data_IF_197869161015
#
_entry.id   IF_197869161015
#
_cell.length_a   1.000
_cell.length_b   1.000
_cell.length_c   1.000
_cell.angle_alpha   90.00
_cell.angle_beta   90.00
_cell.angle_gamma   90.00
#
_symmetry.space_group_name_H-M   'P 1'
#
loop_
_entity.id
_entity.type
_entity.pdbx_description
1 polymer ?
#
# COMPACT_ATOMS: atom_id res chain seq x y z
N UNK A 1 21.85 -20.58 13.11
CA UNK A 1 21.26 -19.61 11.84
C UNK A 1 22.09 -19.57 10.59
N UNK A 2 21.82 -20.12 9.73
CA UNK A 2 22.09 -19.74 8.14
C UNK A 2 22.12 -17.85 8.55
N UNK A 3 22.76 -17.04 8.77
CA UNK A 3 22.61 -15.25 8.20
C UNK A 3 21.80 -15.72 6.78
N UNK A 4 20.63 -15.42 6.46
CA UNK A 4 19.59 -15.05 5.27
C UNK A 4 21.07 -13.93 4.28
N UNK A 5 21.23 -14.15 3.29
CA UNK A 5 21.69 -13.00 2.09
C UNK A 5 20.65 -12.22 1.95
N UNK A 6 21.12 -11.05 1.96
CA UNK A 6 20.00 -9.56 2.26
C UNK A 6 19.99 -9.35 0.80
N UNK A 7 20.37 -7.79 0.43
CA UNK A 7 20.41 -7.20 -0.93
C UNK A 7 21.79 -7.71 -1.51
N UNK A 8 21.93 -8.25 -2.50
CA UNK A 8 22.63 -8.64 -3.80
C UNK A 8 23.61 -8.08 -4.40
N UNK A 9 22.88 -6.89 -4.39
CA UNK A 9 23.25 -5.69 -5.71
C UNK A 9 24.49 -4.78 -5.04
N UNK A 10 25.81 -4.42 -5.95
CA UNK A 10 26.57 -3.90 -5.56
C UNK A 10 25.66 -1.91 -4.89
N UNK A 11 24.57 -1.93 -6.08
CA UNK A 11 23.98 -0.21 -5.63
C UNK A 11 23.43 -0.32 -4.66
N UNK A 12 22.99 0.78 -3.99
CA UNK A 12 22.00 1.00 -2.71
C UNK A 12 20.44 0.43 -3.39
N UNK A 13 19.64 -0.44 -2.24
CA UNK A 13 18.38 -1.06 -2.30
C UNK A 13 17.25 0.31 -2.66
N UNK A 14 18.35 1.44 -1.67
CA UNK A 14 16.99 3.10 -1.78
C UNK A 14 17.41 3.32 -3.14
N UNK A 15 16.67 4.30 -3.63
CA UNK A 15 16.44 5.29 -4.82
C UNK A 15 16.82 6.58 -4.54
N UNK A 16 16.96 7.35 -4.83
CA UNK A 16 17.52 8.93 -5.04
C UNK A 16 16.60 9.55 -3.70
N UNK A 17 15.30 9.28 -3.93
CA UNK A 17 14.36 10.22 -3.23
C UNK A 17 14.48 9.55 -1.64
N UNK A 18 14.13 8.31 -1.59
CA UNK A 18 14.98 7.59 -0.28
C UNK A 18 15.47 8.23 0.46
N UNK A 19 16.61 8.04 -0.35
CA UNK A 19 18.32 8.68 0.10
C UNK A 19 18.42 9.82 0.27
N UNK A 20 17.39 11.30 -0.32
CA UNK A 20 17.19 12.35 -0.38
C UNK A 20 16.77 12.66 1.30
N UNK A 21 15.50 11.86 1.35
CA UNK A 21 14.80 12.14 2.67
C UNK A 21 15.59 11.03 3.90
N UNK A 22 16.62 10.56 3.70
CA UNK A 22 17.25 9.81 4.90
C UNK A 22 18.07 10.77 5.00
N UNK A 23 19.21 11.24 4.58
CA UNK A 23 19.85 12.48 4.71
C UNK A 23 19.55 13.88 5.44
N UNK A 24 18.35 14.36 4.92
CA UNK A 24 16.92 15.31 5.88
C UNK A 24 17.33 14.86 7.53
N UNK A 25 17.22 13.45 7.35
CA UNK A 25 16.71 13.11 8.84
C UNK A 25 17.68 12.44 9.10
N UNK A 26 18.92 12.41 8.70
CA UNK A 26 19.96 12.57 9.45
C UNK A 26 20.37 10.99 9.84
N UNK A 27 19.55 10.02 8.67
CA UNK A 27 19.29 8.52 9.05
C UNK A 27 20.32 8.04 7.89
N UNK A 28 20.49 8.31 7.14
CA UNK A 28 21.04 7.58 5.57
C UNK A 28 21.83 6.15 5.77
N UNK A 29 23.39 6.55 6.63
CA UNK A 29 24.12 5.68 7.29
C UNK A 29 23.24 3.77 7.59
N UNK A 30 22.37 4.37 8.98
CA UNK A 30 21.96 3.22 9.11
C UNK A 30 20.35 2.69 8.22
N UNK A 31 20.17 3.48 7.62
CA UNK A 31 18.97 2.94 7.01
C UNK A 31 19.77 2.39 6.01
N UNK A 32 20.95 2.76 4.78
CA UNK A 32 21.56 1.65 4.17
C UNK A 32 22.07 0.20 4.70
N UNK A 33 22.42 0.16 5.94
CA UNK A 33 23.11 -0.63 6.55
C UNK A 33 21.93 -1.98 6.69
N UNK A 34 20.36 -1.51 7.13
CA UNK A 34 19.64 -2.07 7.51
C UNK A 34 18.87 -2.32 6.36
N UNK A 35 18.88 -1.62 5.08
CA UNK A 35 18.35 -2.02 4.00
C UNK A 35 19.36 -2.78 3.18
N UNK A 36 20.65 -2.70 3.13
CA UNK A 36 21.10 -4.25 2.64
C UNK A 36 20.53 -5.37 3.33
N UNK A 37 20.36 -5.61 5.07
CA UNK A 37 20.46 -6.74 5.70
C UNK A 37 19.03 -7.18 5.44
N UNK A 38 17.96 -6.43 4.97
CA UNK A 38 16.31 -6.74 5.30
C UNK A 38 15.72 -6.81 3.94
N UNK A 39 15.99 -5.95 3.16
CA UNK A 39 15.18 -5.89 1.91
C UNK A 39 16.16 -6.98 0.38
N UNK A 40 15.61 -7.49 -0.05
CA UNK A 40 15.85 -8.64 -0.75
C UNK A 40 15.09 -8.54 -2.55
N UNK A 41 15.96 -9.31 -3.36
CA UNK A 41 15.10 -9.22 -4.54
C UNK A 41 14.59 -11.08 -4.63
N UNK A 42 14.07 -11.22 -4.06
CA UNK A 42 14.02 -12.56 -3.34
C UNK A 42 12.73 -12.69 -2.22
N UNK A 43 12.16 -13.37 -2.31
CA UNK A 43 10.92 -13.43 -1.12
C UNK A 43 11.53 -15.16 0.09
N UNK A 44 12.19 -14.93 1.24
CA UNK A 44 12.38 -15.99 2.05
C UNK A 44 11.38 -16.76 2.30
N UNK A 45 11.52 -18.33 2.93
CA UNK A 45 10.62 -18.87 2.76
C UNK A 45 9.41 -18.78 3.62
N UNK A 46 9.92 -18.00 4.89
CA UNK A 46 8.55 -17.27 5.65
C UNK A 46 7.84 -15.89 5.39
N UNK A 47 8.32 -15.13 3.96
CA UNK A 47 7.26 -14.34 3.37
C UNK A 47 6.47 -15.30 2.34
N UNK A 48 7.03 -16.37 1.93
CA UNK A 48 5.86 -17.38 1.01
C UNK A 48 5.25 -18.20 1.91
N UNK A 49 5.89 -18.38 2.98
CA UNK A 49 4.65 -18.85 3.74
C UNK A 49 3.12 -17.78 4.17
N UNK A 50 3.70 -16.98 4.48
CA UNK A 50 3.11 -15.65 5.10
C UNK A 50 1.79 -15.31 4.06
N UNK A 51 2.52 -15.05 2.59
CA UNK A 51 1.30 -14.52 1.58
C UNK A 51 0.38 -15.60 1.00
N UNK A 52 1.17 -16.90 1.54
CA UNK A 52 -0.11 -17.81 0.80
C UNK A 52 -0.96 -18.02 2.01
N UNK A 53 -0.63 -17.67 3.41
CA UNK A 53 -2.07 -17.85 4.29
C UNK A 53 -3.06 -16.45 4.49
N UNK A 54 -3.23 -15.30 3.88
CA UNK A 54 -3.55 -14.15 3.78
C UNK A 54 -5.20 -14.28 3.44
N UNK A 55 -6.04 -13.62 3.71
CA UNK A 55 -7.32 -13.71 4.08
C UNK A 55 -7.08 -12.71 2.27
N UNK A 56 -6.87 -11.60 2.60
CA UNK A 56 -6.58 -10.27 1.63
C UNK A 56 -5.01 -9.98 0.91
N UNK A 57 -5.07 -9.35 0.13
CA UNK A 57 -3.71 -8.11 0.03
C UNK A 57 -4.22 -6.80 -0.62
N UNK A 58 -3.18 -5.68 -0.25
CA UNK A 58 -3.46 -5.10 -0.77
C UNK A 58 -2.54 -4.31 -2.20
N UNK A 59 -2.74 -3.91 -3.10
CA UNK A 59 -1.88 -3.52 -4.40
C UNK A 59 -2.40 -2.07 -4.91
N UNK A 60 -0.74 -1.87 -4.94
CA UNK A 60 -0.33 -0.44 -5.82
C UNK A 60 -0.96 -0.83 -7.21
N UNK A 61 -1.30 0.30 -8.00
CA UNK A 61 -1.06 0.02 -9.27
C UNK A 61 -1.30 0.86 -10.00
N UNK A 62 -0.69 1.42 -11.10
CA UNK A 62 -0.33 2.31 -12.40
C UNK A 62 -1.79 2.52 -13.53
N UNK A 63 -2.48 3.68 -13.66
CA UNK A 63 -3.57 3.52 -14.64
C UNK A 63 -2.70 4.27 -15.86
N UNK A 64 -3.28 3.92 -17.06
CA UNK A 64 -2.43 4.46 -18.29
C UNK A 64 -2.25 6.00 -18.49
N UNK A 65 -2.61 6.90 -17.53
CA UNK A 65 -2.61 8.05 -17.35
C UNK A 65 -1.40 8.39 -15.96
N UNK A 66 -0.58 7.21 -15.58
CA UNK A 66 0.65 7.17 -14.44
C UNK A 66 0.03 7.72 -13.19
N UNK A 67 -1.33 7.40 -12.98
CA UNK A 67 -2.08 8.47 -11.89
C UNK A 67 -1.77 7.00 -10.77
N UNK A 68 -2.49 6.92 -9.76
CA UNK A 68 -1.83 5.76 -8.63
C UNK A 68 -3.02 5.32 -7.77
N UNK A 69 -3.37 4.28 -8.21
CA UNK A 69 -4.64 3.51 -7.30
C UNK A 69 -4.25 2.32 -6.05
N UNK A 70 -5.01 2.65 -4.92
CA UNK A 70 -4.52 1.73 -4.23
C UNK A 70 -5.90 0.60 -4.15
N UNK A 71 -5.77 -0.55 -4.04
CA UNK A 71 -6.70 -1.52 -4.42
C UNK A 71 -6.64 -2.09 -3.12
N UNK A 72 -7.60 -3.85 -3.00
CA UNK A 72 -7.07 -4.90 -2.33
C UNK A 72 -7.86 -6.33 -3.41
N UNK A 73 -7.22 -7.51 -3.06
CA UNK A 73 -7.72 -8.60 -3.82
C UNK A 73 -7.89 -9.31 -2.20
N UNK A 74 -9.00 -10.17 -2.44
CA UNK A 74 -9.60 -10.99 -1.38
C UNK A 74 -10.15 -12.31 -1.73
N UNK A 75 -9.68 -13.43 -1.02
CA UNK A 75 -10.33 -14.50 -1.01
C UNK A 75 -10.81 -15.37 -0.34
N UNK A 76 -11.56 -16.04 -0.27
CA UNK A 76 -12.49 -17.31 0.87
C UNK A 76 -11.29 -18.23 1.28
N UNK A 77 -10.64 -18.87 -0.03
CA UNK A 77 -9.69 -19.59 -0.53
C UNK A 77 -8.07 -19.00 -0.37
N UNK A 78 -7.23 -19.99 -0.62
CA UNK A 78 -5.90 -19.73 -0.79
C UNK A 78 -5.58 -19.26 -1.98
N UNK A 79 -5.82 -17.95 -2.04
CA UNK A 79 -5.30 -17.64 -3.52
C UNK A 79 -3.66 -16.92 -3.57
N UNK A 80 -3.06 -16.38 -2.85
CA UNK A 80 -1.54 -16.62 -3.57
C UNK A 80 -0.78 -17.82 -3.16
N UNK A 81 0.12 -17.77 -3.76
CA UNK A 81 0.91 -19.37 -4.02
C UNK A 81 2.41 -18.70 -5.02
N UNK A 82 4.04 -18.91 -3.95
CA UNK A 82 4.85 -19.23 -4.87
C UNK A 82 5.62 -20.47 -4.95
N UNK A 83 5.81 -20.85 -6.28
CA UNK A 83 5.91 -21.98 -6.45
C UNK A 83 7.90 -21.59 -6.55
N UNK A 84 8.38 -20.83 -6.27
CA UNK A 84 9.77 -20.58 -6.06
C UNK A 84 9.95 -19.06 -5.27
N UNK A 85 11.30 -18.64 -4.98
CA UNK A 85 11.40 -17.46 -4.02
C UNK A 85 11.29 -16.23 -5.42
N UNK A 86 11.17 -16.34 -6.60
CA UNK A 86 11.19 -15.06 -6.83
C UNK A 86 9.66 -15.01 -7.78
N UNK A 87 9.13 -15.79 -7.71
CA UNK A 87 7.07 -15.51 -8.60
C UNK A 87 6.68 -15.92 -7.17
N UNK A 88 5.13 -14.94 -7.84
CA UNK A 88 4.12 -14.79 -6.89
C UNK A 88 2.86 -14.92 -7.67
N UNK A 89 2.06 -16.24 -7.34
CA UNK A 89 0.83 -16.19 -8.28
C UNK A 89 -0.48 -15.95 -7.57
N UNK A 90 -1.53 -15.32 -7.93
CA UNK A 90 -2.54 -15.37 -7.52
C UNK A 90 -3.56 -15.53 -8.38
N UNK A 91 -4.38 -16.13 -7.65
CA UNK A 91 -6.17 -16.91 -7.84
C UNK A 91 -7.03 -16.08 -7.58
N UNK A 92 -7.04 -14.76 -7.85
CA UNK A 92 -7.90 -13.46 -7.83
C UNK A 92 -8.33 -12.94 -8.83
N UNK A 93 -9.85 -12.14 -8.88
CA UNK A 93 -10.07 -11.13 -10.11
C UNK A 93 -9.80 -9.75 -8.68
N UNK A 94 -9.94 -8.73 -9.76
CA UNK A 94 -9.78 -7.46 -8.72
C UNK A 94 -11.51 -7.63 -8.55
N UNK A 95 -12.12 -6.57 -7.57
CA UNK A 95 -13.37 -6.02 -7.08
C UNK A 95 -14.38 -5.71 -7.85
N UNK A 96 -14.98 -5.16 -8.31
CA UNK A 96 -16.29 -5.29 -9.41
C UNK A 96 -16.40 -3.42 -9.27
N UNK A 97 -15.50 -2.89 -10.10
CA UNK A 97 -15.54 -1.33 -10.21
C UNK A 97 -14.57 -0.53 -9.48
N UNK A 98 -13.38 -1.73 -9.40
CA UNK A 98 -11.97 -1.56 -8.78
C UNK A 98 -10.78 -0.86 -9.82
N UNK A 99 -10.63 -0.13 -9.90
CA UNK A 99 -9.21 0.14 -11.13
C UNK A 99 -8.12 -0.42 -11.22
N UNK A 100 -8.19 -1.42 -10.63
CA UNK A 100 -7.09 -2.54 -10.80
C UNK A 100 -7.26 -3.36 -11.71
N UNK A 101 -8.74 -3.32 -11.93
CA UNK A 101 -9.14 -4.31 -13.31
C UNK A 101 -8.94 -3.87 -14.54
N UNK A 102 -8.36 -2.37 -14.50
CA UNK A 102 -7.98 -1.85 -15.94
C UNK A 102 -6.07 -1.82 -15.80
N UNK A 103 -6.22 -1.98 -14.39
CA UNK A 103 -4.75 -1.54 -14.50
C UNK A 103 -3.79 -2.63 -13.89
N UNK A 104 -4.43 -3.93 -13.85
CA UNK A 104 -3.48 -5.61 -13.80
C UNK A 104 -3.50 -5.62 -15.77
N UNK A 105 -2.00 -5.49 -16.17
CA UNK A 105 -2.09 -5.55 -17.42
C UNK A 105 -0.47 -6.70 -16.91
N UNK A 106 -0.06 -7.59 -18.68
CA UNK A 106 0.90 -7.67 -18.94
C UNK A 106 2.19 -6.14 -18.53
N UNK A 107 3.33 -6.63 -18.06
CA UNK A 107 4.17 -5.56 -17.65
C UNK A 107 3.93 -4.87 -16.76
N UNK A 108 3.30 -4.66 -16.06
CA UNK A 108 2.60 -3.41 -15.33
C UNK A 108 3.65 -3.63 -13.78
N UNK A 109 4.00 -2.65 -13.50
CA UNK A 109 4.29 -2.79 -12.05
C UNK A 109 3.70 -2.57 -10.98
N UNK A 110 3.30 -3.32 -10.16
CA UNK A 110 2.53 -3.54 -9.12
C UNK A 110 3.36 -3.68 -7.89
N UNK A 111 2.89 -2.90 -6.64
CA UNK A 111 3.03 -2.80 -5.24
C UNK A 111 2.18 -3.50 -4.71
N UNK A 112 2.39 -4.18 -3.40
CA UNK A 112 1.86 -5.27 -2.69
C UNK A 112 2.24 -5.51 -1.17
N UNK A 113 1.25 -5.01 -0.04
CA UNK A 113 1.15 -4.85 1.49
C UNK A 113 0.26 -6.39 1.83
N UNK A 114 0.72 -7.45 2.09
CA UNK A 114 0.57 -8.72 2.95
C UNK A 114 0.72 -8.01 4.08
N UNK A 115 -1.02 -8.26 4.89
CA UNK A 115 -0.97 -8.10 6.64
C UNK A 115 -1.83 -8.72 7.13
N UNK A 116 -1.43 -9.36 8.27
CA UNK A 116 -1.95 -9.95 9.40
C UNK A 116 -2.90 -8.81 10.80
N UNK A 117 -3.68 -8.90 10.66
CA UNK A 117 -4.21 -7.74 11.38
C UNK A 117 -4.20 -8.37 13.05
N UNK A 118 -4.26 -9.65 12.92
CA UNK A 118 -4.24 -10.41 13.96
C UNK A 118 -2.87 -10.52 15.33
N UNK A 119 -1.86 -10.75 14.00
CA UNK A 119 -0.59 -10.25 14.77
C UNK A 119 0.08 -9.06 14.46
N UNK A 120 -0.17 -8.62 13.46
CA UNK A 120 0.40 -7.21 13.62
C UNK A 120 1.48 -7.45 12.69
N UNK A 121 1.72 -8.18 11.53
CA UNK A 121 2.77 -8.96 10.96
C UNK A 121 2.27 -8.59 9.77
N UNK A 122 3.28 -7.38 8.76
CA UNK A 122 3.03 -6.84 7.61
C UNK A 122 4.50 -7.53 7.00
N UNK A 123 4.73 -7.87 5.81
CA UNK A 123 5.01 -7.86 4.64
C UNK A 123 4.80 -7.03 3.18
N UNK A 124 6.23 -6.10 2.78
CA UNK A 124 5.89 -6.10 1.27
C UNK A 124 6.55 -6.54 0.41
N UNK A 125 5.80 -6.97 -0.66
CA UNK A 125 6.47 -7.47 -2.04
C UNK A 125 6.00 -6.38 -3.44
N UNK A 126 7.36 -6.09 -4.30
CA UNK A 126 7.05 -5.54 -5.11
C UNK A 126 7.23 -5.88 -6.40
N UNK A 127 6.39 -6.64 -7.58
CA UNK A 127 7.35 -6.71 -8.66
C UNK A 127 6.28 -6.42 -10.09
N UNK A 128 6.94 -7.46 -10.96
CA UNK A 128 6.17 -7.30 -12.22
C UNK A 128 5.51 -8.36 -12.83
N UNK A 129 4.06 -8.13 -13.33
CA UNK A 129 3.64 -8.71 -13.72
C UNK A 129 4.02 -9.57 -15.32
N UNK A 130 4.05 -11.16 -15.28
CA UNK A 130 4.69 -11.66 -16.21
C UNK A 130 3.53 -12.48 -17.09
N UNK A 131 2.43 -12.41 -15.95
CA UNK A 131 1.06 -13.60 -17.39
C UNK A 131 -0.11 -13.15 -16.53
N UNK A 132 -1.34 -13.29 -17.71
CA UNK A 132 -2.72 -12.91 -17.20
C UNK A 132 -3.06 -13.81 -17.88
N UNK A 133 -4.04 -14.38 -16.58
CA UNK A 133 -5.53 -15.54 -17.70
C UNK A 133 -6.64 -15.10 -16.57
N UNK A 134 -7.92 -15.43 -17.10
CA UNK A 134 -9.25 -14.71 -16.91
C UNK A 134 -9.43 -14.52 -15.14
N UNK A 135 -8.78 -15.42 -14.26
CA UNK A 135 -8.95 -15.48 -12.68
C UNK A 135 -7.29 -15.45 -12.28
N UNK A 136 -6.55 -15.51 -13.13
CA UNK A 136 -5.39 -15.56 -12.77
C UNK A 136 -4.46 -15.15 -12.90
N UNK A 137 -3.44 -14.46 -12.11
CA UNK A 137 -2.04 -14.09 -12.69
C UNK A 137 -0.37 -14.13 -12.16
N UNK A 138 0.49 -13.68 -12.75
CA UNK A 138 1.67 -13.88 -12.12
C UNK A 138 2.40 -12.91 -11.71
N UNK A 139 3.82 -12.65 -10.88
CA UNK A 139 4.29 -11.86 -10.81
C UNK A 139 5.33 -12.14 -10.21
N UNK A 140 6.70 -11.67 -11.39
CA UNK A 140 7.89 -11.71 -10.67
C UNK A 140 8.02 -10.37 -9.83
N UNK A 141 8.61 -11.36 -8.37
CA UNK A 141 9.36 -10.32 -7.46
C UNK A 141 10.08 -9.40 -7.55
N UNK A 142 10.15 -8.31 -7.66
CA UNK A 142 11.47 -7.35 -7.57
C UNK A 142 12.08 -6.74 -6.20
N UNK A 143 11.28 -7.13 -5.57
CA UNK A 143 11.90 -6.43 -3.94
C UNK A 143 10.92 -7.11 -3.22
N UNK A 144 11.34 -7.97 -1.71
CA UNK A 144 10.32 -8.05 -0.57
C UNK A 144 11.19 -8.13 0.91
N UNK A 145 10.12 -7.66 1.55
CA UNK A 145 10.85 -7.20 2.63
C UNK A 145 9.94 -6.95 3.95
N UNK A 146 9.76 -7.13 5.64
CA UNK A 146 9.11 -6.87 6.65
C UNK A 146 9.18 -5.37 6.80
N UNK A 147 8.30 -5.04 7.47
CA UNK A 147 7.73 -3.98 7.52
C UNK A 147 7.58 -3.60 9.52
N UNK A 148 7.81 -2.71 10.03
CA UNK A 148 7.48 -2.54 11.40
C UNK A 148 5.71 -2.49 11.80
N UNK A 149 5.44 -3.31 12.86
CA UNK A 149 4.45 -3.52 13.18
C UNK A 149 3.34 -2.80 13.57
N UNK A 150 4.12 -1.27 13.87
CA UNK A 150 3.35 -0.45 14.22
C UNK A 150 2.02 0.38 14.04
N UNK A 151 1.08 0.97 14.79
CA UNK A 151 -0.12 1.34 14.45
C UNK A 151 -1.14 0.81 13.67
N UNK A 152 -0.89 -0.85 13.56
CA UNK A 152 -1.49 -1.91 12.86
C UNK A 152 -2.91 -2.04 13.74
N UNK A 153 -4.06 -1.48 13.52
CA UNK A 153 -4.72 -2.11 15.23
C UNK A 153 -5.25 -4.02 14.41
N UNK A 154 -5.28 -4.45 16.07
CA UNK A 154 -5.77 -5.92 15.88
C UNK A 154 -6.97 -6.26 15.38
N UNK A 155 -7.75 -7.08 14.41
CA UNK A 155 -9.12 -7.49 13.96
C UNK A 155 -9.21 -8.51 13.32
N UNK A 156 -10.05 -8.98 14.24
CA UNK A 156 -11.02 -10.58 13.88
C UNK A 156 -12.04 -10.54 12.41
N UNK A 157 -11.70 -10.40 11.06
CA UNK A 157 -12.06 -10.80 10.20
C UNK A 157 -13.27 -12.00 9.97
N UNK A 158 -14.76 -11.67 9.81
CA UNK A 158 -16.35 -12.18 9.56
C UNK A 158 -15.87 -12.22 8.78
N UNK A 159 -16.07 -13.32 7.34
CA UNK A 159 -16.85 -13.40 6.02
C UNK A 159 -17.94 -14.01 6.46
N UNK A 160 -18.60 -12.61 5.17
CA UNK A 160 -19.78 -12.83 5.03
C UNK A 160 -20.94 -13.84 4.18
N UNK A 161 -21.78 -14.59 4.61
CA UNK A 161 -22.71 -15.44 4.05
C UNK A 161 -23.11 -14.92 2.37
N UNK A 162 -22.88 -16.04 1.82
CA UNK A 162 -22.64 -15.68 0.10
C UNK A 162 -23.73 -15.09 -0.18
N UNK A 163 -25.23 -15.52 0.44
CA UNK A 163 -26.28 -14.33 -0.06
C UNK A 163 -25.94 -12.83 0.32
N UNK A 164 -25.15 -12.43 1.19
CA UNK A 164 -24.66 -10.88 1.07
C UNK A 164 -23.98 -10.58 0.15
N UNK A 165 -22.86 -11.40 -0.44
CA UNK A 165 -21.97 -11.44 -1.40
C UNK A 165 -22.22 -10.69 -2.52
N UNK A 166 -23.68 -11.38 -3.19
CA UNK A 166 -24.68 -10.22 -4.38
C UNK A 166 -25.23 -8.79 -3.75
N UNK A 167 -25.14 -8.45 -2.63
CA UNK A 167 -25.24 -7.52 -2.47
C UNK A 167 -24.60 -5.83 -2.93
N UNK A 168 -23.26 -6.35 -3.11
CA UNK A 168 -22.82 -4.90 -3.64
C UNK A 168 -23.12 -3.59 -5.09
N UNK A 169 -23.42 -2.42 -4.37
CA UNK A 169 -23.99 -1.64 -5.26
C UNK A 169 -22.60 -0.95 -6.37
N UNK A 170 -23.13 -0.59 -7.47
CA UNK A 170 -22.17 -0.48 -8.14
C UNK A 170 -21.17 0.93 -7.71
N UNK A 171 -20.17 0.68 -8.39
CA UNK A 171 -19.09 2.16 -8.10
C UNK A 171 -19.17 3.31 -8.44
N UNK A 172 -19.09 4.33 -7.46
CA UNK A 172 -19.82 5.64 -7.64
C UNK A 172 -18.55 6.88 -8.10
N UNK A 173 -18.39 7.15 -8.48
CA UNK A 173 -16.95 8.53 -8.48
C UNK A 173 -17.34 9.65 -8.47
N UNK A 174 -16.50 10.23 -7.59
CA UNK A 174 -16.80 11.55 -6.74
C UNK A 174 -15.58 12.51 -7.55
N UNK A 175 -15.66 13.94 -7.49
CA UNK A 175 -14.77 14.84 -7.50
C UNK A 175 -14.53 15.49 -6.28
N UNK A 176 -15.09 15.54 -5.27
CA UNK A 176 -15.22 15.58 -3.61
C UNK A 176 -15.80 14.76 -2.62
N UNK A 177 -15.21 14.99 -1.32
CA UNK A 177 -15.67 14.28 0.13
C UNK A 177 -17.37 14.43 0.14
N UNK A 178 -18.10 13.87 -0.38
CA UNK A 178 -19.63 13.70 0.16
C UNK A 178 -19.30 13.40 1.57
N UNK A 179 -20.96 13.60 2.43
CA UNK A 179 -21.08 13.20 3.82
C UNK A 179 -20.78 11.69 4.00
N UNK A 180 -20.95 10.34 3.20
CA UNK A 180 -20.41 9.53 3.74
C UNK A 180 -18.84 8.88 3.62
N UNK A 181 -18.38 9.77 2.44
CA UNK A 181 -16.84 9.64 2.67
C UNK A 181 -15.98 10.16 3.27
N UNK A 182 -16.58 11.47 4.09
CA UNK A 182 -16.55 12.04 4.80
C UNK A 182 -16.28 11.51 6.24
N UNK A 183 -16.90 10.61 7.05
CA UNK A 183 -17.24 9.96 7.71
C UNK A 183 -16.57 8.71 7.67
N UNK A 184 -16.23 7.83 6.40
CA UNK A 184 -15.22 6.54 6.48
C UNK A 184 -14.17 7.42 6.92
N UNK A 185 -13.46 8.59 6.10
CA UNK A 185 -12.10 8.74 6.33
C UNK A 185 -11.40 9.46 7.81
N UNK A 186 -12.61 9.96 8.31
CA UNK A 186 -12.62 10.34 10.28
C UNK A 186 -12.62 9.37 10.92
N UNK A 187 -13.60 8.04 11.01
CA UNK A 187 -13.33 7.21 11.54
C UNK A 187 -12.11 6.12 11.19
N UNK A 188 -11.44 6.14 9.71
CA UNK A 188 -10.78 5.45 9.85
C UNK A 188 -9.64 5.36 11.14
N UNK A 189 -9.26 4.29 11.17
CA UNK A 189 -7.80 3.85 12.18
C UNK A 189 -6.91 3.46 11.53
N UNK A 190 -7.03 3.12 10.31
CA UNK A 190 -5.82 2.96 9.20
C UNK A 190 -6.46 3.35 7.92
N UNK A 191 -5.79 3.40 7.05
CA UNK A 191 -5.57 3.92 5.66
C UNK A 191 -4.74 2.97 4.90
N UNK A 192 -4.76 2.79 3.39
CA UNK A 192 -3.19 2.50 2.68
C UNK A 192 -2.96 3.28 1.27
N UNK A 193 -1.86 3.58 1.18
CA UNK A 193 -1.42 4.24 0.39
C UNK A 193 -0.83 3.62 -0.70
N UNK A 194 -0.78 3.78 -2.04
CA UNK A 194 0.33 3.78 -3.11
C UNK A 194 0.91 4.92 -3.11
N UNK A 195 2.37 4.83 -3.48
CA UNK A 195 3.35 5.69 -4.20
C UNK A 195 4.10 5.09 -5.34
N UNK A 196 5.02 5.47 -5.82
CA UNK A 196 5.80 5.18 -6.80
C UNK A 196 6.87 5.93 -7.19
N UNK A 197 8.22 5.77 -7.59
CA UNK A 197 8.92 5.93 -7.92
C UNK A 197 9.63 5.57 -9.76
N UNK A 198 9.85 5.73 -10.94
CA UNK A 198 10.67 4.91 -11.86
C UNK A 198 11.81 5.85 -12.70
N UNK A 199 12.46 4.83 -12.59
CA UNK A 199 13.52 5.21 -12.70
C UNK A 199 14.14 4.97 -14.39
N UNK A 200 14.41 5.92 -15.02
CA UNK A 200 14.86 5.40 -16.78
C UNK A 200 15.88 4.09 -16.60
N UNK A 201 16.37 3.73 -15.75
CA UNK A 201 17.38 2.95 -15.77
C UNK A 201 17.02 2.00 -14.77
N UNK A 202 16.60 0.71 -15.24
CA UNK A 202 15.61 -0.39 -14.48
C UNK A 202 16.66 -1.21 -13.12
N UNK A 203 16.76 -0.67 -11.91
CA UNK A 203 17.79 -1.12 -11.12
C UNK A 203 16.92 -1.69 -10.05
N UNK A 204 15.89 -2.19 -10.01
CA UNK A 204 15.55 -3.44 -9.07
C UNK A 204 14.85 -2.47 -7.85
N UNK A 205 14.99 -1.02 -7.38
CA UNK A 205 14.73 -0.47 -6.80
C UNK A 205 13.26 0.66 -7.42
N UNK A 206 12.82 0.59 -8.61
CA UNK A 206 11.68 1.35 -8.67
C UNK A 206 10.38 0.51 -8.77
N UNK A 207 9.53 1.04 -9.21
CA UNK A 207 7.70 0.67 -9.04
C UNK A 207 7.09 1.09 -8.51
N UNK A 208 6.08 0.83 -8.08
CA UNK A 208 4.66 0.64 -7.16
C UNK A 208 5.35 0.44 -6.52
N UNK A 209 4.64 0.97 -5.11
CA UNK A 209 4.86 0.55 -3.71
C UNK A 209 3.09 0.67 -3.09
N UNK A 210 2.91 -0.07 -2.03
CA UNK A 210 2.04 -0.17 -1.12
C UNK A 210 2.49 -0.20 0.25
N UNK A 211 1.80 0.89 0.78
CA UNK A 211 2.01 0.89 2.75
C UNK A 211 0.82 1.12 3.28
N UNK A 212 0.98 1.01 4.92
CA UNK A 212 0.04 1.36 5.58
C UNK A 212 0.26 2.59 6.69
N UNK A 213 -0.68 2.94 6.79
CA UNK A 213 -0.99 4.35 7.82
C UNK A 213 -2.10 3.94 8.73
N UNK A 214 -1.51 3.92 10.27
CA UNK A 214 -2.33 3.89 11.27
C UNK A 214 -2.45 5.02 12.43
N UNK A 215 -3.45 5.14 12.56
CA UNK A 215 -3.74 5.92 14.25
C UNK A 215 -4.77 6.00 14.99
N UNK A 216 -4.78 6.85 16.07
CA UNK A 216 -6.58 6.50 16.97
C UNK A 216 -7.55 7.36 15.42
N UNK A 217 -8.95 6.65 15.52
CA UNK A 217 -9.89 7.59 14.72
C UNK A 217 -10.03 8.93 14.64
N UNK A 218 -9.72 9.85 14.27
CA UNK A 218 -9.61 11.13 13.80
C UNK A 218 -8.06 11.87 13.64
N UNK A 219 -7.31 10.64 12.92
CA UNK A 219 -5.81 10.82 13.35
C UNK A 219 -5.16 11.33 11.70
N UNK A 220 -6.69 11.50 10.51
CA UNK A 220 -6.63 12.24 9.20
C UNK A 220 -7.88 13.30 9.39
N UNK A 221 -7.33 14.38 8.91
CA UNK A 221 -8.05 15.21 9.11
C UNK A 221 -8.64 16.19 8.10
N UNK A 222 -9.60 16.38 7.65
CA UNK A 222 -10.40 16.45 6.47
C UNK A 222 -9.75 18.24 6.34
N UNK A 223 -9.54 19.14 5.56
CA UNK A 223 -9.13 20.08 5.12
C UNK A 223 -10.08 20.08 3.86
N UNK A 224 -11.23 21.36 3.98
CA UNK A 224 -11.88 21.09 2.59
C UNK A 224 -12.90 20.21 2.33
N UNK A 225 -12.45 20.17 1.07
CA UNK A 225 -14.12 19.51 0.43
C UNK A 225 -13.44 18.24 -0.65
N UNK A 226 -11.72 18.30 -0.65
CA UNK A 226 -11.07 17.58 -1.58
C UNK A 226 -9.82 16.62 -0.96
N UNK A 227 -9.30 17.95 -0.03
CA UNK A 227 -8.02 17.06 0.62
C UNK A 227 -7.95 16.56 2.29
N UNK A 228 -6.99 16.25 2.52
CA UNK A 228 -7.05 15.48 4.24
C UNK A 228 -5.15 15.73 4.27
N UNK A 229 -5.36 15.36 5.46
CA UNK A 229 -3.74 15.81 6.33
C UNK A 229 -3.62 14.33 7.30
N UNK A 230 -2.54 14.13 7.62
CA UNK A 230 -1.93 12.78 8.29
C UNK A 230 -0.40 12.99 8.57
N UNK A 231 -0.12 12.86 10.03
CA UNK A 231 0.87 12.35 10.56
C UNK A 231 1.92 11.25 10.27
N UNK A 232 3.03 11.33 9.81
CA UNK A 232 3.73 10.72 9.34
C UNK A 232 4.85 10.10 10.81
N UNK A 233 4.60 9.16 11.15
CA UNK A 233 5.18 9.07 12.31
C UNK A 233 6.99 8.17 12.17
N UNK A 234 7.81 8.24 13.05
CA UNK A 234 8.94 7.56 12.53
C UNK A 234 8.75 5.79 12.36
N UNK A 235 9.40 5.49 11.53
CA UNK A 235 9.28 3.90 11.20
C UNK A 235 10.39 3.19 11.13
N UNK A 236 10.89 2.47 9.92
CA UNK A 236 11.81 1.27 9.81
C UNK A 236 13.27 2.35 9.21
N UNK A 237 12.92 3.89 9.14
CA UNK A 237 14.11 4.79 8.38
C UNK A 237 14.19 4.32 7.32
N UNK A 238 13.10 3.50 6.18
CA UNK A 238 13.33 3.33 4.90
C UNK A 238 12.88 4.01 3.71
N UNK A 239 12.03 5.15 4.95
CA UNK A 239 10.96 6.20 3.58
C UNK A 239 11.03 5.61 2.39
N UNK A 240 10.10 4.63 2.18
CA UNK A 240 10.02 4.07 1.06
C UNK A 240 8.72 5.23 0.19
N UNK A 241 7.33 5.71 0.90
CA UNK A 241 7.09 6.53 0.67
C UNK A 241 6.96 7.47 0.65
N UNK A 242 7.83 7.99 1.38
CA UNK A 242 8.25 9.80 1.36
C UNK A 242 9.36 10.36 0.37
N UNK A 243 10.19 9.02 0.02
CA UNK A 243 11.46 9.26 -1.21
C UNK A 243 10.43 8.86 -2.66
N UNK A 244 9.22 8.11 -2.62
CA UNK A 244 8.78 7.92 -3.58
C UNK A 244 8.31 9.67 -3.72
N UNK A 245 7.47 10.63 -2.89
CA UNK A 245 6.61 11.35 -2.61
C UNK A 245 7.55 12.50 -2.92
N UNK A 246 8.67 12.61 -2.55
CA UNK A 246 9.80 13.56 -2.81
C UNK A 246 10.46 13.92 -4.21
N UNK A 247 10.09 12.61 -5.14
CA UNK A 247 10.40 12.77 -6.60
C UNK A 247 9.10 12.62 -7.41
N UNK A 248 8.20 12.40 -7.09
CA UNK A 248 6.92 12.30 -7.56
C UNK A 248 5.88 12.32 -6.61
N UNK A 249 5.02 13.56 -7.05
CA UNK A 249 3.79 13.78 -5.88
C UNK A 249 2.65 13.22 -6.07
N UNK A 250 2.32 11.97 -6.88
CA UNK A 250 1.01 11.07 -7.29
C UNK A 250 1.27 10.28 -6.18
N UNK A 251 -0.17 9.95 -5.39
CA UNK A 251 -0.49 9.34 -4.46
C UNK A 251 -2.15 8.66 -4.96
N UNK A 252 -1.87 7.28 -4.58
CA UNK A 252 -3.41 6.49 -4.54
C UNK A 252 -3.41 6.30 -2.98
N UNK A 253 -4.76 6.12 -2.59
CA UNK A 253 -5.25 6.17 -1.06
C UNK A 253 -6.51 5.09 -1.38
N UNK A 254 -6.08 4.05 -0.14
CA UNK A 254 -7.60 2.94 0.17
C UNK A 254 -7.74 3.05 1.82
N UNK A 255 -9.48 3.99 1.57
CA UNK A 255 -9.97 4.01 3.19
C UNK A 255 -11.10 2.54 2.81
N UNK A 256 -10.67 1.58 4.24
CA UNK A 256 -11.80 1.17 4.63
C UNK A 256 -12.73 1.05 5.62
N UNK A 257 -13.64 1.21 5.42
CA UNK A 257 -15.08 0.82 6.57
C UNK A 257 -15.06 -0.61 6.45
N UNK A 258 -14.69 -1.53 7.93
CA UNK A 258 -14.76 -2.85 7.75
C UNK A 258 -16.29 -2.76 8.42
N UNK A 259 -16.74 -1.76 9.54
CA UNK A 259 -18.47 -2.37 9.89
C UNK A 259 -19.20 -2.62 8.75
N UNK A 260 -18.84 -1.66 7.35
CA UNK A 260 -19.73 -1.72 6.69
C UNK A 260 -19.58 -2.84 4.96
N UNK A 261 -18.28 -2.84 4.74
CA UNK A 261 -17.16 -3.19 4.04
C UNK A 261 -17.64 -2.53 2.85
N UNK A 262 -17.40 -1.08 3.09
CA UNK A 262 -17.62 0.40 2.06
C UNK A 262 -15.80 0.11 1.75
N UNK A 263 -15.57 0.43 0.67
CA UNK A 263 -14.10 0.95 0.15
C UNK A 263 -14.61 2.92 -0.24
N UNK A 264 -13.27 3.55 -0.15
CA UNK A 264 -13.07 4.57 -0.69
C UNK A 264 -11.78 4.49 -1.19
N UNK A 265 -11.64 4.04 -2.72
CA UNK A 265 -10.38 4.64 -3.22
C UNK A 265 -10.30 5.55 -3.88
N UNK A 266 -9.34 6.36 -3.73
CA UNK A 266 -8.90 7.92 -4.62
C UNK A 266 -7.53 7.97 -5.10
N UNK A 267 -7.18 8.57 -6.01
CA UNK A 267 -5.73 9.09 -6.80
C UNK A 267 -5.84 10.56 -6.40
N UNK A 268 -4.76 11.07 -6.33
CA UNK A 268 -4.52 12.53 -6.52
C UNK A 268 -2.98 12.84 -6.45
N UNK A 269 -3.12 13.99 -5.30
CA UNK A 269 -1.32 14.66 -4.96
C UNK A 269 -1.07 14.38 -3.80
N UNK A 270 -0.17 14.12 -3.25
CA UNK A 270 0.90 14.59 -2.17
C UNK A 270 1.79 15.66 -1.65
N UNK A 271 1.39 16.42 -0.56
CA UNK A 271 2.19 17.35 -0.44
C UNK A 271 3.38 16.73 1.11
N UNK A 272 4.15 16.61 1.00
CA UNK A 272 5.21 16.37 2.69
C UNK A 272 5.63 18.18 3.12
N UNK A 273 4.82 18.56 4.46
CA UNK A 273 4.79 19.53 5.11
C UNK A 273 5.74 18.46 6.42
N UNK A 274 7.12 19.64 6.17
CA UNK A 274 8.18 19.13 6.68
C UNK A 274 8.15 20.13 8.43
N UNK A 275 7.58 21.37 8.39
CA UNK A 275 7.57 22.01 9.18
C UNK A 275 6.10 22.95 9.10
N UNK A 276 5.56 23.76 10.35
CA UNK A 276 4.71 24.62 10.31
C UNK A 276 4.03 24.26 12.05
N UNK A 277 3.09 24.97 12.17
CA UNK A 277 2.22 25.09 13.26
C UNK A 277 1.26 24.19 13.82
N UNK A 278 0.88 23.36 12.30
CA UNK A 278 -0.06 22.25 11.89
C UNK A 278 0.62 20.97 12.71
N UNK A 279 1.81 20.97 12.02
CA UNK A 279 2.77 20.01 13.09
C UNK A 279 3.08 19.54 14.02
N UNK A 280 3.14 20.59 15.11
CA UNK A 280 3.29 20.51 16.50
C UNK A 280 2.12 20.27 17.24
N UNK A 281 0.67 20.37 16.45
CA UNK A 281 -0.66 19.67 16.77
C UNK A 281 -0.75 18.29 17.14
N UNK A 282 0.01 17.50 16.08
CA UNK A 282 0.30 16.26 16.22
C UNK A 282 1.70 15.79 16.86
N UNK A 283 1.27 15.36 18.22
CA UNK A 283 2.30 15.03 19.16
C UNK A 283 2.90 13.45 18.51
N UNK A 284 4.28 13.47 18.31
CA UNK A 284 5.26 12.46 17.90
C UNK A 284 5.41 12.41 16.10
N UNK A 285 4.47 13.23 15.49
CA UNK A 285 4.63 13.51 13.85
C UNK A 285 6.44 13.70 13.89
N UNK A 286 6.90 13.14 12.76
CA UNK A 286 8.23 14.04 12.16
C UNK A 286 7.76 14.76 11.15
N UNK A 287 6.41 14.68 10.36
CA UNK A 287 6.43 15.34 9.45
C UNK A 287 4.00 15.04 9.09
N UNK A 288 3.94 16.23 8.27
CA UNK A 288 3.07 15.59 7.71
C UNK A 288 2.86 15.46 6.45
N UNK A 289 1.85 14.88 5.74
CA UNK A 289 1.24 15.00 4.39
C UNK A 289 0.35 15.25 4.46
N UNK A 290 0.07 15.87 3.37
CA UNK A 290 -1.17 16.76 2.66
C UNK A 290 -1.97 16.01 1.47
N UNK A 291 -3.01 15.50 1.39
CA UNK A 291 -3.55 14.77 0.11
C UNK A 291 -4.17 15.39 -0.48
N UNK A 292 -4.30 15.45 -1.86
CA UNK A 292 -5.54 16.04 -2.69
C UNK A 292 -5.96 15.51 -3.59
N UNK A 293 -7.47 14.64 -3.37
CA UNK A 293 -8.42 14.22 -3.99
C UNK A 293 -8.55 14.69 -5.35
N UNK A 294 -8.14 14.12 -6.87
CA UNK A 294 -8.34 14.18 -8.40
C UNK A 294 -9.39 14.03 -8.16
N UNK A 295 -9.69 12.14 -8.18
CA UNK A 295 -10.87 11.20 -8.78
C UNK A 295 -10.90 10.43 -7.33
N UNK A 296 -12.52 10.29 -7.29
CA UNK A 296 -12.53 9.40 -5.97
C UNK A 296 -13.47 8.60 -6.05
N UNK A 297 -13.58 7.07 -5.82
CA UNK A 297 -14.36 6.07 -6.29
C UNK A 297 -14.75 4.90 -4.81
N UNK A 298 -16.41 5.48 -4.88
CA UNK A 298 -16.87 4.48 -3.38
C UNK A 298 -17.94 3.53 -3.78
N UNK A 299 -16.78 2.44 -3.44
CA UNK A 299 -17.65 0.73 -3.46
C UNK A 299 -18.26 0.76 -2.41
N UNK A 300 -19.81 0.72 -2.39
CA UNK A 300 -20.55 0.56 -0.95
C UNK A 300 -20.53 -1.24 -1.12
N UNK A 301 -20.30 -1.41 0.29
CA UNK A 301 -20.25 -3.32 0.77
C UNK A 301 -20.14 -4.08 -0.12
N UNK A 302 -18.77 -3.66 -0.29
CA UNK A 302 -17.76 -4.47 -1.67
C UNK A 302 -17.19 -5.60 -1.36
N UNK A 303 -16.90 -5.35 0.61
CA UNK A 303 -15.99 -6.22 1.00
C UNK A 303 -16.84 -7.67 1.22
N UNK A 304 -16.32 -8.94 1.05
CA UNK A 304 -16.81 -10.09 1.46
C UNK A 304 -16.60 -10.26 2.98
N UNK A 305 -16.01 -9.39 3.80
CA UNK A 305 -15.74 -9.77 5.29
C UNK A 305 -16.28 -8.14 6.31
N UNK A 306 -16.30 -8.59 7.32
CA UNK A 306 -16.15 -6.90 8.09
C UNK A 306 -15.58 -7.46 9.71
#
# INVERSE_FOLDING_TARGET
>A
MTQLVGWTQEISPFHDGEMAVQELAGVRTKAEKIGRRFIRDFMPAEHQEFYGQLPFIFVGSLDEKSRLWASILTSKQAFIFSPDDKTLNFQATPLLGDRLADNLKLDANLGFLGIELHTRRRNRVNGKVTAIAPDNFTVNVTQSFGNCPQFIHKRNLVWLPERFENSASQAQTFDHFTEEITEIIRQADSFYLATSFNDKYEQGNEGVDMSHRGGKPGFVKIEGDRSFIFPNFAGNNFYNSLGNLHLNNRIGVLFIDFKTGNLVSLTGTAEILWEGEQLENFKGAEQLIRVTAEEIIFLPKILPFR
#
